data_IF_941571055689
#
_entry.id   IF_941571055689
#
_cell.length_a   1.000
_cell.length_b   1.000
_cell.length_c   1.000
_cell.angle_alpha   90.00
_cell.angle_beta   90.00
_cell.angle_gamma   90.00
#
_symmetry.space_group_name_H-M   'P 1'
#
loop_
_entity.id
_entity.type
_entity.pdbx_description
1 polymer ?
#
# COMPACT_ATOMS: atom_id res chain seq x y z
N UNK A 1 -22.54 6.75 9.54
CA UNK A 1 -22.05 6.46 11.12
C UNK A 1 -21.51 4.92 11.39
N UNK A 2 -22.01 4.10 10.85
CA UNK A 2 -21.24 2.70 11.07
C UNK A 2 -19.83 2.30 10.47
N UNK A 3 -19.82 3.02 9.27
CA UNK A 3 -18.49 3.21 8.84
C UNK A 3 -17.72 4.19 9.09
N UNK A 4 -18.39 5.36 9.77
CA UNK A 4 -17.30 6.33 10.61
C UNK A 4 -16.14 5.95 11.52
N UNK A 5 -17.54 5.18 12.54
CA UNK A 5 -17.08 4.81 13.63
C UNK A 5 -15.85 3.32 13.58
N UNK A 6 -16.23 2.62 12.61
CA UNK A 6 -14.96 1.55 11.77
C UNK A 6 -14.11 2.04 11.30
N UNK A 7 -14.00 3.29 10.63
CA UNK A 7 -12.54 4.03 9.98
C UNK A 7 -11.68 4.27 11.40
N UNK A 8 -12.41 5.18 12.69
CA UNK A 8 -11.80 5.72 13.55
C UNK A 8 -11.19 4.70 14.21
N UNK A 9 -11.83 3.27 14.67
CA UNK A 9 -11.24 2.51 15.95
C UNK A 9 -10.07 1.65 14.45
N UNK A 10 -10.28 1.61 12.94
CA UNK A 10 -9.12 1.13 12.45
C UNK A 10 -7.98 1.73 12.18
N UNK A 11 -8.14 3.22 12.38
CA UNK A 11 -7.22 3.87 12.36
C UNK A 11 -6.19 4.16 14.02
N UNK A 12 -6.92 3.89 14.84
CA UNK A 12 -6.52 3.56 16.16
C UNK A 12 -5.86 2.23 16.56
N UNK A 13 -6.06 1.46 15.94
CA UNK A 13 -5.70 -0.03 15.71
C UNK A 13 -4.34 0.32 14.53
N UNK A 14 -4.30 0.91 13.36
CA UNK A 14 -3.24 0.84 12.46
C UNK A 14 -2.08 1.66 13.19
N UNK A 15 -2.58 2.90 14.01
CA UNK A 15 -1.11 3.30 14.87
C UNK A 15 -0.68 2.12 15.75
N UNK A 16 -0.90 1.64 16.99
CA UNK A 16 -0.79 0.26 17.18
C UNK A 16 0.24 -0.75 16.78
N UNK A 17 -0.22 -1.15 15.57
CA UNK A 17 0.83 -1.88 14.77
C UNK A 17 1.81 -1.27 14.10
N UNK A 18 1.51 0.03 13.26
CA UNK A 18 3.00 0.68 13.38
C UNK A 18 4.01 1.13 14.08
N UNK A 19 3.77 1.69 15.35
CA UNK A 19 4.55 1.70 16.37
C UNK A 19 5.63 0.22 16.30
N UNK A 20 4.61 -0.80 16.75
CA UNK A 20 5.62 -2.32 17.17
C UNK A 20 6.28 -2.15 15.38
N UNK A 21 5.98 -1.77 14.27
CA UNK A 21 6.42 -2.59 12.95
C UNK A 21 7.72 -1.34 12.66
N UNK A 22 7.97 -0.34 13.53
CA UNK A 22 8.87 0.74 13.18
C UNK A 22 10.15 0.30 14.20
N UNK A 23 9.41 -0.29 15.31
CA UNK A 23 10.41 -1.14 16.52
C UNK A 23 11.01 -2.40 15.88
N UNK A 24 10.16 -3.10 15.41
CA UNK A 24 11.06 -4.20 14.20
C UNK A 24 12.19 -4.20 13.44
N UNK A 25 12.06 -2.66 12.62
CA UNK A 25 12.64 -2.04 11.85
C UNK A 25 12.63 -2.90 10.54
N UNK A 26 11.08 -3.10 9.86
CA UNK A 26 11.20 -3.40 8.64
C UNK A 26 10.56 -2.12 7.69
N UNK A 27 11.41 -1.51 6.84
CA UNK A 27 10.72 -0.65 6.16
C UNK A 27 9.45 -0.99 5.45
N UNK A 28 9.34 -2.23 4.84
CA UNK A 28 8.01 -2.28 3.77
C UNK A 28 7.25 -2.28 4.50
N UNK A 29 7.16 -3.35 5.83
CA UNK A 29 5.95 -2.87 6.48
C UNK A 29 5.70 -1.47 7.05
N UNK A 30 6.43 -0.49 7.41
CA UNK A 30 6.22 0.72 8.00
C UNK A 30 5.86 1.43 7.26
N UNK A 31 6.10 0.81 5.86
CA UNK A 31 5.30 2.05 4.70
C UNK A 31 3.74 1.89 4.61
N UNK A 32 3.91 -0.13 4.59
CA UNK A 32 2.05 -0.18 4.26
C UNK A 32 1.32 0.47 5.41
N UNK A 33 2.27 0.29 6.88
CA UNK A 33 1.44 0.47 7.49
C UNK A 33 1.05 1.91 7.73
N UNK A 34 2.05 3.01 7.34
CA UNK A 34 1.89 3.99 7.27
C UNK A 34 0.66 4.77 6.22
N UNK A 35 0.73 4.35 4.96
CA UNK A 35 -0.39 4.36 3.74
C UNK A 35 -1.41 4.09 3.99
N UNK A 36 -1.99 2.88 5.04
CA UNK A 36 -3.10 2.18 5.42
C UNK A 36 -3.13 3.28 6.73
N UNK A 37 -2.79 3.91 7.65
CA UNK A 37 -3.04 5.01 8.60
C UNK A 37 -3.49 5.92 8.09
N UNK A 38 -2.72 6.42 6.96
CA UNK A 38 -3.17 7.61 6.11
C UNK A 38 -4.38 7.61 5.55
N UNK A 39 -4.78 6.53 4.78
CA UNK A 39 -5.81 6.43 4.22
C UNK A 39 -7.49 6.47 5.02
N UNK A 40 -7.12 5.74 6.25
CA UNK A 40 -8.19 5.22 7.13
C UNK A 40 -7.90 7.25 7.74
N UNK A 41 -7.48 7.60 8.21
CA UNK A 41 -7.27 8.89 8.49
C UNK A 41 -8.17 9.72 7.57
N UNK A 42 -7.95 10.19 6.76
CA UNK A 42 -8.83 10.27 5.09
C UNK A 42 -9.98 10.31 5.13
N UNK A 43 -10.23 8.26 5.06
CA UNK A 43 -12.04 8.68 4.57
C UNK A 43 -12.85 9.10 5.99
N UNK A 44 -12.33 8.38 7.16
CA UNK A 44 -12.52 9.20 8.71
C UNK A 44 -13.12 10.57 8.39
N UNK A 45 -12.32 11.23 8.09
CA UNK A 45 -12.51 12.94 8.21
C UNK A 45 -13.56 13.20 6.99
N UNK A 46 -13.08 12.58 5.70
CA UNK A 46 -14.08 12.92 4.92
C UNK A 46 -15.54 12.09 5.25
N UNK A 47 -15.72 11.27 5.78
CA UNK A 47 -17.55 10.96 5.85
C UNK A 47 -17.61 11.67 7.64
N UNK A 48 -16.83 12.24 8.18
CA UNK A 48 -17.51 12.95 9.40
C UNK A 48 -17.64 14.51 9.03
N UNK A 49 -16.64 14.93 8.08
CA UNK A 49 -17.12 16.39 7.72
C UNK A 49 -18.66 16.70 6.84
N UNK A 50 -18.33 15.53 6.09
CA UNK A 50 -19.85 15.34 4.45
C UNK A 50 -20.65 14.61 4.97
N UNK A 51 -21.03 14.31 6.50
CA UNK A 51 -22.13 12.90 6.37
C UNK A 51 -23.50 13.51 6.33
N UNK A 52 -24.14 14.92 6.48
CA UNK A 52 -25.30 15.37 6.06
C UNK A 52 -25.29 16.22 4.92
N UNK A 53 -24.14 17.06 4.21
CA UNK A 53 -24.20 17.61 3.07
C UNK A 53 -23.38 17.63 2.40
N UNK A 54 -23.47 18.01 1.05
CA UNK A 54 -21.93 18.01 -0.15
C UNK A 54 -21.75 19.35 -0.13
N UNK A 55 -22.09 20.46 0.70
CA UNK A 55 -21.17 21.46 0.69
C UNK A 55 -19.84 21.46 0.95
N UNK A 56 -19.21 22.75 -0.23
CA UNK A 56 -17.11 22.73 0.18
C UNK A 56 -17.04 23.29 1.14
N UNK A 57 -17.08 23.10 2.48
CA UNK A 57 -16.62 23.93 3.60
C UNK A 57 -15.26 23.67 3.72
N UNK A 58 -14.41 23.29 3.23
CA UNK A 58 -12.90 22.96 3.82
C UNK A 58 -12.42 22.48 1.71
N UNK A 59 -11.85 23.57 0.95
CA UNK A 59 -11.55 23.38 -0.19
C UNK A 59 -10.01 22.81 -0.14
N UNK A 60 -8.91 23.66 1.05
CA UNK A 60 -7.60 22.78 0.86
C UNK A 60 -7.77 21.71 1.14
N UNK A 61 -8.73 21.39 2.10
CA UNK A 61 -8.99 19.31 3.13
C UNK A 61 -8.58 19.03 1.44
N UNK A 62 -10.14 19.32 0.74
CA UNK A 62 -10.23 18.25 -0.46
C UNK A 62 -9.64 18.03 -1.14
N UNK A 63 -8.18 19.50 -1.44
CA UNK A 63 -7.28 19.29 -2.39
C UNK A 63 -6.49 18.30 -1.98
N UNK A 64 -6.20 18.10 -0.77
CA UNK A 64 -4.63 17.14 0.19
C UNK A 64 -5.31 15.79 0.21
N UNK A 65 -6.90 15.90 0.24
CA UNK A 65 -7.83 14.51 0.41
C UNK A 65 -7.75 13.36 -0.57
N UNK A 66 -7.75 14.09 -1.70
CA UNK A 66 -8.16 13.73 -3.09
C UNK A 66 -6.58 12.91 -3.85
N UNK A 67 -5.40 13.34 -3.29
CA UNK A 67 -3.77 13.16 -3.44
C UNK A 67 -3.39 11.71 -2.58
N UNK A 68 -3.87 12.10 -1.64
CA UNK A 68 -3.61 10.83 -0.44
C UNK A 68 -4.50 10.17 -0.89
N UNK A 69 -5.64 10.25 -1.11
CA UNK A 69 -6.03 8.53 -1.90
C UNK A 69 -5.81 8.10 -2.87
N UNK A 70 -5.47 8.62 -3.99
CA UNK A 70 -4.89 8.19 -5.51
C UNK A 70 -3.34 7.33 -4.96
N UNK A 71 -2.50 8.50 -4.28
CA UNK A 71 -1.14 7.69 -3.87
C UNK A 71 -1.24 6.84 -3.01
N UNK A 72 -1.98 6.67 -1.63
CA UNK A 72 -2.43 5.56 -0.59
C UNK A 72 -2.76 4.25 -1.65
N UNK A 73 -3.13 4.57 -2.50
CA UNK A 73 -3.81 3.04 -3.41
C UNK A 73 -2.36 1.85 -3.66
N UNK A 74 -1.33 3.21 -4.57
CA UNK A 74 0.05 3.07 -5.69
C UNK A 74 1.23 2.60 -4.19
N UNK A 75 0.74 3.25 -2.79
CA UNK A 75 1.96 3.07 -2.05
C UNK A 75 1.22 2.19 -0.95
N UNK A 76 0.04 1.18 -0.77
CA UNK A 76 0.12 -0.03 -0.70
C UNK A 76 0.78 -1.14 -1.35
N UNK A 77 0.34 -0.77 -2.84
CA UNK A 77 0.61 -2.01 -3.86
C UNK A 77 2.43 -1.92 -3.56
N UNK A 78 2.97 -0.93 -3.76
CA UNK A 78 4.57 -0.45 -3.46
C UNK A 78 5.24 -0.94 -2.69
N UNK A 79 4.20 -0.74 -0.94
CA UNK A 79 5.00 -1.81 0.25
C UNK A 79 4.79 -2.83 0.13
N UNK A 80 3.11 -3.50 -0.63
CA UNK A 80 2.97 -5.00 -0.50
C UNK A 80 4.94 -5.41 -1.60
N UNK A 81 5.40 -5.19 -2.67
CA UNK A 81 5.99 -5.49 -3.52
C UNK A 81 7.46 -5.58 -2.37
N UNK A 82 7.70 -4.58 -1.93
CA UNK A 82 9.00 -4.12 -0.67
C UNK A 82 9.01 -5.43 -0.11
N UNK A 83 8.44 -5.36 0.57
CA UNK A 83 7.78 -6.50 1.44
C UNK A 83 8.13 -8.24 0.96
N UNK A 84 7.80 -8.24 0.01
CA UNK A 84 7.90 -9.56 -1.23
C UNK A 84 9.48 -9.63 -1.57
N UNK A 85 9.88 -8.38 -1.60
CA UNK A 85 11.21 -7.97 -2.18
C UNK A 85 12.43 -8.78 -1.33
N UNK A 86 11.92 -8.02 -0.04
CA UNK A 86 12.56 -8.60 1.14
C UNK A 86 13.42 -9.35 1.66
N UNK A 87 11.75 -10.68 1.53
CA UNK A 87 11.39 -11.98 1.75
C UNK A 87 12.12 -12.64 1.23
N UNK A 88 12.35 -12.37 -0.29
CA UNK A 88 12.75 -13.55 -0.95
C UNK A 88 14.11 -13.06 -1.24
N UNK A 89 14.70 -12.11 -0.86
CA UNK A 89 16.24 -11.78 -0.14
C UNK A 89 16.95 -12.26 0.78
N UNK A 90 15.90 -12.77 1.52
CA UNK A 90 16.17 -13.24 2.44
C UNK A 90 16.50 -15.11 3.14
N UNK A 91 15.42 -15.04 1.71
CA UNK A 91 15.58 -17.04 1.85
C UNK A 91 16.22 -16.95 0.86
N UNK A 92 17.47 -16.28 -0.12
CA UNK A 92 18.14 -16.86 -0.93
C UNK A 92 19.55 -17.07 -0.24
N UNK A 93 19.84 -18.64 -0.63
CA UNK A 93 21.35 -19.11 0.09
C UNK A 93 22.54 -18.38 -0.26
N UNK A 94 22.26 -17.67 -0.81
CA UNK A 94 23.92 -16.51 -1.45
C UNK A 94 23.70 -15.14 0.21
N UNK A 95 22.29 -15.51 1.11
CA UNK A 95 22.59 -14.55 1.78
C UNK A 95 23.44 -14.35 2.85
N UNK A 96 24.47 -13.75 2.75
CA UNK A 96 25.70 -13.63 3.90
C UNK A 96 24.73 -12.72 4.88
N UNK A 97 25.59 -12.79 6.28
CA UNK A 97 24.98 -11.91 7.50
C UNK A 97 24.89 -10.39 6.88
N UNK A 98 23.54 -9.99 6.84
CA UNK A 98 23.33 -8.45 6.50
C UNK A 98 23.95 -7.68 7.61
N UNK A 99 24.90 -6.67 6.89
CA UNK A 99 24.74 -5.75 7.06
C UNK A 99 24.71 -4.49 7.75
N UNK A 100 24.68 -4.10 8.59
CA UNK A 100 24.30 -2.70 8.75
C UNK A 100 23.97 -1.73 7.83
N UNK A 101 24.74 -1.73 6.81
CA UNK A 101 25.04 -1.09 5.71
C UNK A 101 24.14 -1.30 4.70
N UNK A 102 23.79 -2.54 4.23
CA UNK A 102 22.85 -3.50 3.92
C UNK A 102 21.55 -3.12 4.22
N UNK A 103 21.47 -3.06 4.98
CA UNK A 103 20.00 -3.28 6.05
C UNK A 103 19.44 -1.60 5.74
N UNK A 104 20.35 -0.29 5.71
CA UNK A 104 20.01 0.98 5.61
C UNK A 104 19.97 1.28 4.16
N UNK A 105 20.71 0.78 2.70
CA UNK A 105 21.14 0.55 1.61
C UNK A 105 19.38 0.11 1.04
N UNK A 106 18.82 -0.94 1.75
CA UNK A 106 17.79 -1.61 1.30
C UNK A 106 16.47 -0.47 2.01
N UNK A 107 16.90 0.27 2.80
CA UNK A 107 15.26 0.75 3.68
C UNK A 107 15.49 2.20 2.64
N UNK A 108 16.23 2.82 2.06
CA UNK A 108 16.09 3.74 1.34
C UNK A 108 15.73 3.37 0.20
N UNK A 109 16.05 2.40 -0.60
CA UNK A 109 15.40 1.68 -1.65
C UNK A 109 14.19 1.91 -1.61
N UNK A 110 13.28 1.07 -0.25
CA UNK A 110 12.02 0.22 -0.24
C UNK A 110 11.18 1.82 -0.08
N UNK A 111 11.90 3.03 1.01
CA UNK A 111 11.34 4.57 1.09
C UNK A 111 11.03 4.61 -0.37
N UNK A 112 11.89 4.90 -1.50
CA UNK A 112 12.19 5.80 -2.22
C UNK A 112 11.53 4.87 -3.28
N UNK A 113 11.06 3.72 -3.66
CA UNK A 113 9.70 3.26 -4.34
C UNK A 113 8.59 3.41 -3.57
N UNK A 114 8.19 3.06 -2.10
CA UNK A 114 6.99 3.39 -1.24
C UNK A 114 6.42 4.38 -1.39
N UNK A 115 7.09 5.57 -1.51
CA UNK A 115 7.27 6.59 -1.09
C UNK A 115 6.91 7.73 -2.84
N UNK A 116 8.21 7.85 -2.79
CA UNK A 116 8.54 8.37 -4.20
C UNK A 116 7.82 8.35 -5.60
N UNK A 117 6.80 6.54 -5.59
CA UNK A 117 6.19 6.69 -6.61
C UNK A 117 5.10 7.03 -6.66
N UNK A 118 4.41 6.97 -5.39
CA UNK A 118 3.22 7.81 -5.02
C UNK A 118 3.28 8.93 -5.37
N UNK A 119 4.23 9.95 -5.03
CA UNK A 119 4.45 11.22 -5.23
C UNK A 119 4.52 11.56 -6.26
N UNK A 120 5.70 11.19 -7.29
CA UNK A 120 5.25 11.03 -8.60
C UNK A 120 3.71 11.05 -9.31
N UNK A 121 3.06 10.01 -8.37
CA UNK A 121 1.70 9.76 -9.55
C UNK A 121 0.56 10.87 -8.87
N UNK A 122 0.95 11.32 -7.46
CA UNK A 122 0.25 12.68 -6.65
C UNK A 122 0.74 13.75 -7.87
N UNK A 123 1.93 14.24 -8.00
CA UNK A 123 2.19 15.52 -8.90
C UNK A 123 1.81 15.57 -10.05
N UNK A 124 1.73 14.01 -10.98
CA UNK A 124 0.92 13.90 -12.40
C UNK A 124 -0.35 14.27 -12.41
N UNK A 125 -0.81 13.86 -11.32
CA UNK A 125 -2.42 14.30 -11.33
C UNK A 125 -2.48 15.48 -11.49
N UNK A 126 -2.18 16.73 -11.34
CA UNK A 126 -2.53 17.85 -12.22
C UNK A 126 -2.97 17.64 -13.71
N UNK A 127 -1.97 16.85 -13.97
CA UNK A 127 -1.86 17.43 -15.41
C UNK A 127 -3.23 16.58 -16.39
N UNK A 128 -4.05 15.58 -15.76
CA UNK A 128 -5.28 14.51 -15.89
C UNK A 128 -6.18 14.86 -15.24
N UNK A 129 -6.47 16.13 -14.70
CA UNK A 129 -7.24 16.48 -13.92
C UNK A 129 -8.48 17.64 -14.23
N UNK A 130 -9.51 17.00 -14.23
CA UNK A 130 -10.50 17.58 -15.41
C UNK A 130 -11.58 19.14 -14.37
N UNK A 131 -11.82 18.23 -13.32
CA UNK A 131 -12.24 19.00 -12.19
C UNK A 131 -11.40 19.60 -10.96
N UNK A 132 -11.02 20.05 -10.19
CA UNK A 132 -10.36 20.75 -9.01
C UNK A 132 -10.63 19.23 -7.55
N UNK A 133 -12.51 19.06 -7.49
CA UNK A 133 -12.16 17.99 -6.88
C UNK A 133 -14.13 17.79 -7.12
N UNK A 134 -15.10 16.77 -6.81
CA UNK A 134 -16.33 16.85 -6.37
C UNK A 134 -16.42 16.39 -4.68
N UNK A 135 -17.54 17.16 -4.75
CA UNK A 135 -17.93 16.63 -2.99
C UNK A 135 -19.30 15.68 -3.04
N UNK A 136 -19.22 14.71 -2.38
CA UNK A 136 -20.27 13.72 -2.97
C UNK A 136 -20.87 13.44 -1.49
N UNK A 137 -22.09 14.12 -0.63
CA UNK A 137 -23.04 13.89 0.15
C UNK A 137 -23.24 12.40 1.14
N UNK A 138 -22.53 12.51 2.29
CA UNK A 138 -22.23 11.22 2.86
C UNK A 138 -21.06 10.31 2.31
N UNK A 139 -19.68 11.38 1.34
CA UNK A 139 -18.82 10.27 1.36
C UNK A 139 -17.80 10.86 1.23
N UNK A 140 -17.91 12.47 0.90
CA UNK A 140 -16.62 13.57 1.04
C UNK A 140 -16.14 13.74 -0.13
N UNK A 141 -15.00 14.12 -0.40
CA UNK A 141 -14.11 14.67 -1.26
C UNK A 141 -13.87 13.91 -1.91
N UNK A 142 -14.24 13.20 -3.45
CA UNK A 142 -13.97 12.40 -4.42
C UNK A 142 -13.00 12.94 -5.66
N UNK A 143 -11.96 12.14 -6.05
CA UNK A 143 -11.39 12.30 -7.14
C UNK A 143 -12.16 12.20 -8.63
N UNK A 144 -12.05 13.27 -9.60
CA UNK A 144 -12.64 13.67 -10.58
C UNK A 144 -11.71 12.89 -11.85
N UNK A 145 -12.12 12.04 -12.31
CA UNK A 145 -10.50 11.57 -13.38
C UNK A 145 -11.63 11.63 -14.77
N UNK A 146 -11.13 11.97 -15.88
CA UNK A 146 -11.06 11.69 -17.30
C UNK A 146 -10.41 10.72 -17.92
N UNK A 147 -10.92 9.84 -18.75
CA UNK A 147 -10.66 8.69 -19.45
C UNK A 147 -9.66 9.28 -20.35
N UNK A 148 -8.47 9.47 -20.07
CA UNK A 148 -7.84 10.08 -20.96
C UNK A 148 -6.23 9.65 -20.77
N UNK A 149 -5.57 9.37 -22.26
CA UNK A 149 -4.69 8.78 -22.20
C UNK A 149 -3.41 8.69 -20.92
N UNK A 150 -2.94 10.27 -20.43
CA UNK A 150 -2.04 9.65 -19.33
C UNK A 150 -2.37 9.32 -17.85
N UNK A 151 -4.05 9.75 -17.75
CA UNK A 151 -4.86 8.48 -16.86
C UNK A 151 -4.64 7.13 -16.80
N UNK A 152 -4.74 6.22 -18.43
CA UNK A 152 -4.50 5.47 -18.35
C UNK A 152 -2.79 4.74 -17.63
N UNK A 153 -1.66 5.67 -18.46
CA UNK A 153 -0.31 5.42 -17.75
C UNK A 153 -0.03 5.66 -16.63
N UNK A 154 -0.71 6.54 -16.15
CA UNK A 154 -0.56 7.05 -15.11
C UNK A 154 -1.17 6.17 -13.80
N UNK A 155 -2.17 6.15 -13.59
CA UNK A 155 -3.41 5.73 -12.81
C UNK A 155 -3.25 4.05 -13.02
N UNK A 156 -3.49 3.47 -14.01
CA UNK A 156 -3.82 1.72 -13.98
C UNK A 156 -2.73 1.20 -14.31
N UNK A 157 -1.53 1.63 -15.17
CA UNK A 157 -0.44 0.69 -15.33
C UNK A 157 0.64 -0.02 -14.00
N UNK A 158 0.83 1.40 -13.24
CA UNK A 158 1.34 1.11 -11.74
C UNK A 158 1.09 0.08 -10.86
N UNK A 159 -0.35 -0.10 -10.52
CA UNK A 159 -1.37 -0.82 -9.45
C UNK A 159 -0.60 -2.53 -10.05
N UNK A 160 -1.49 -2.76 -10.92
CA UNK A 160 -1.27 -4.11 -11.77
C UNK A 160 0.52 -4.64 -11.90
N UNK A 161 1.37 -3.70 -12.28
CA UNK A 161 2.92 -3.57 -12.44
C UNK A 161 3.58 -4.28 -10.74
N UNK A 162 3.24 -3.54 -9.45
CA UNK A 162 3.50 -3.83 -8.37
C UNK A 162 2.75 -4.94 -7.79
N UNK A 163 1.42 -4.99 -8.27
CA UNK A 163 0.56 -6.14 -7.66
C UNK A 163 1.53 -7.73 -8.40
N UNK A 164 1.61 -7.47 -9.83
CA UNK A 164 2.36 -8.87 -10.35
C UNK A 164 4.20 -9.19 -9.79
N UNK A 165 4.42 -8.07 -9.75
CA UNK A 165 5.93 -8.41 -9.11
C UNK A 165 5.89 -8.68 -7.96
N UNK A 166 4.91 -8.63 -7.15
CA UNK A 166 4.88 -9.02 -5.25
C UNK A 166 4.69 -10.50 -5.65
N UNK A 167 3.39 -10.41 -6.41
CA UNK A 167 3.13 -12.45 -6.65
C UNK A 167 4.27 -12.83 -6.70
N UNK A 168 4.84 -12.67 -8.11
CA UNK A 168 6.81 -13.13 -8.81
C UNK A 168 7.18 -13.48 -7.49
N UNK A 169 7.63 -12.56 -6.94
CA UNK A 169 8.36 -12.85 -5.85
C UNK A 169 7.77 -13.70 -4.80
N UNK A 170 6.74 -13.26 -4.38
CA UNK A 170 5.91 -14.26 -3.57
C UNK A 170 6.01 -15.62 -3.65
N UNK A 171 5.45 -16.15 -5.23
CA UNK A 171 5.59 -17.55 -5.22
C UNK A 171 6.87 -18.08 -5.42
N UNK A 172 8.01 -17.42 -5.63
CA UNK A 172 9.53 -17.66 -5.57
C UNK A 172 9.86 -18.00 -4.35
N UNK A 173 9.36 -17.09 -3.55
CA UNK A 173 9.95 -17.54 -1.62
C UNK A 173 9.50 -18.46 -1.43
N UNK A 174 8.14 -19.14 -2.08
CA UNK A 174 7.49 -20.07 -1.13
C UNK A 174 8.02 -21.39 -1.83
N UNK A 175 8.27 -21.09 -3.28
CA UNK A 175 8.39 -22.61 -4.20
C UNK A 175 9.95 -22.55 -3.44
N UNK A 176 10.95 -21.66 -2.77
CA UNK A 176 12.06 -22.16 -2.41
C UNK A 176 12.18 -22.63 -0.68
N UNK A 177 11.15 -21.98 -0.09
CA UNK A 177 10.89 -22.61 1.02
C UNK A 177 10.38 -24.01 1.27
N UNK A 178 9.72 -24.26 0.34
CA UNK A 178 9.39 -25.82 0.23
C UNK A 178 10.39 -26.63 0.21
N UNK A 179 11.45 -25.80 -0.79
CA UNK A 179 12.35 -27.11 -1.43
C UNK A 179 13.22 -27.28 -0.68
N UNK A 180 13.71 -26.15 0.54
CA UNK A 180 14.91 -26.35 1.23
C UNK A 180 14.05 -26.70 2.42
N UNK A 181 12.89 -27.23 3.10
CA UNK A 181 12.69 -27.38 4.61
C UNK A 181 13.01 -28.28 5.04
N UNK A 182 14.11 -28.79 4.90
CA UNK A 182 14.79 -29.86 5.65
C UNK A 182 16.04 -29.28 6.30
N UNK A 183 16.68 -28.13 5.85
CA UNK A 183 17.46 -26.87 6.84
C UNK A 183 16.89 -25.79 7.75
N UNK A 184 15.79 -25.14 7.39
CA UNK A 184 14.64 -24.45 8.20
C UNK A 184 14.51 -24.36 9.16
N UNK A 185 14.03 -25.93 9.87
CA UNK A 185 13.85 -25.55 11.22
C UNK A 185 15.38 -24.98 12.20
N UNK A 186 15.85 -24.54 11.37
CA UNK A 186 17.06 -24.47 12.03
C UNK A 186 17.68 -22.77 11.82
N UNK A 187 16.86 -22.04 10.83
CA UNK A 187 17.25 -20.58 10.27
C UNK A 187 15.96 -20.04 10.90
N UNK A 188 14.77 -20.56 11.20
CA UNK A 188 13.96 -20.08 11.62
C UNK A 188 13.88 -19.71 12.69
N UNK A 189 14.56 -20.98 13.72
CA UNK A 189 15.26 -20.51 15.17
C UNK A 189 16.13 -19.65 15.80
N UNK A 190 17.01 -19.15 14.50
CA UNK A 190 18.25 -18.31 14.92
C UNK A 190 17.55 -16.91 14.13
N UNK A 191 16.26 -16.54 13.62
CA UNK A 191 16.05 -14.91 13.68
C UNK A 191 14.75 -14.63 14.38
N UNK A 192 15.63 -13.55 15.34
CA UNK A 192 14.56 -12.93 15.71
C UNK A 192 13.52 -11.50 15.22
N UNK A 193 12.59 -12.73 14.22
CA UNK A 193 11.74 -11.55 13.59
C UNK A 193 10.67 -12.84 13.13
N UNK A 194 9.47 -13.14 13.98
CA UNK A 194 8.33 -13.64 13.94
C UNK A 194 7.34 -13.15 12.17
N UNK A 195 8.11 -13.77 11.10
CA UNK A 195 7.17 -13.72 10.11
C UNK A 195 6.80 -15.07 9.64
N UNK A 196 5.77 -15.94 9.80
CA UNK A 196 5.76 -16.81 9.69
C UNK A 196 4.77 -16.90 8.06
N UNK A 197 4.86 -18.14 7.50
CA UNK A 197 4.50 -18.20 5.90
C UNK A 197 2.95 -18.21 5.84
N UNK A 198 2.31 -18.31 7.05
CA UNK A 198 1.18 -17.75 6.66
C UNK A 198 0.62 -16.51 6.60
N UNK A 199 1.27 -15.34 6.55
CA UNK A 199 0.93 -13.97 6.95
C UNK A 199 1.12 -13.64 5.09
N UNK A 200 2.78 -14.63 4.56
CA UNK A 200 2.86 -14.59 3.27
C UNK A 200 2.05 -14.90 2.34
N UNK A 201 1.32 -16.01 2.82
CA UNK A 201 0.24 -16.84 1.91
C UNK A 201 -1.31 -15.63 1.77
N UNK A 202 -1.58 -14.89 2.65
CA UNK A 202 -2.49 -13.68 3.47
C UNK A 202 -2.35 -12.62 2.06
N UNK A 203 -0.77 -12.60 2.09
CA UNK A 203 -0.07 -11.25 1.31
C UNK A 203 -0.42 -11.46 -0.09
N UNK A 204 -0.17 -12.64 -0.88
CA UNK A 204 -0.37 -13.53 -1.85
C UNK A 204 -1.57 -13.13 -2.33
N UNK A 205 -2.43 -13.97 -1.69
CA UNK A 205 -3.82 -14.12 -1.71
C UNK A 205 -4.73 -12.24 -1.59
N UNK A 206 -3.76 -11.72 -1.00
CA UNK A 206 -4.08 -10.24 -1.08
C UNK A 206 -4.47 -9.27 -2.27
N UNK A 207 -3.31 -9.96 -2.88
CA UNK A 207 -2.26 -9.15 -4.52
C UNK A 207 -3.17 -9.49 -5.42
N UNK A 208 -3.17 -11.33 -5.56
CA UNK A 208 -4.42 -11.88 -6.64
C UNK A 208 -5.86 -11.44 -6.37
N UNK A 209 -6.09 -11.26 -5.50
CA UNK A 209 -7.96 -10.67 -5.11
C UNK A 209 -8.06 -9.35 -5.63
N UNK A 210 -6.83 -8.18 -5.07
CA UNK A 210 -6.48 -6.98 -6.07
C UNK A 210 -6.96 -7.05 -7.22
N UNK A 211 -5.64 -7.90 -8.19
CA UNK A 211 -5.89 -8.08 -9.40
C UNK A 211 -7.27 -8.43 -10.00
N UNK A 212 -7.58 -9.20 -9.53
CA UNK A 212 -9.30 -10.14 -10.13
C UNK A 212 -10.18 -9.34 -9.70
N UNK A 213 -10.11 -8.27 -8.59
CA UNK A 213 -11.74 -8.05 -7.98
C UNK A 213 -11.27 -6.26 -8.13
N UNK A 214 -10.22 -5.50 -7.81
CA UNK A 214 -10.07 -4.35 -7.77
C UNK A 214 -9.87 -3.83 -9.16
N UNK A 215 -8.95 -4.53 -9.82
CA UNK A 215 -9.07 -4.00 -11.05
C UNK A 215 -9.63 -3.58 -11.91
N UNK A 216 -11.05 -4.91 -12.70
CA UNK A 216 -12.26 -4.58 -12.81
C UNK A 216 -12.87 -3.79 -11.86
N UNK A 217 -13.16 -3.69 -10.94
CA UNK A 217 -14.41 -2.64 -10.31
C UNK A 217 -13.48 -1.14 -10.46
N UNK A 218 -11.99 -0.95 -10.62
CA UNK A 218 -11.81 0.52 -11.06
C UNK A 218 -11.91 1.08 -12.73
N UNK A 219 -11.69 -0.25 -12.90
CA UNK A 219 -11.87 0.17 -15.10
C UNK A 219 -13.76 0.31 -14.71
N UNK A 220 -14.45 -0.75 -14.17
CA UNK A 220 -15.68 -0.25 -14.36
C UNK A 220 -16.28 1.40 -13.77
N UNK A 221 -15.69 1.16 -12.88
CA UNK A 221 -16.11 2.87 -11.98
C UNK A 221 -15.81 3.70 -12.48
N UNK A 222 -14.86 3.92 -13.61
CA UNK A 222 -14.38 4.72 -14.31
C UNK A 222 -15.06 4.68 -15.66
N UNK A 223 -15.93 4.04 -16.28
CA UNK A 223 -16.56 3.90 -17.65
C UNK A 223 -17.85 4.66 -17.14
#
# INVERSE_FOLDING_TARGET
>A
LPVVVLNGVLFALNIGSLYWQVSSGNSGAICMGFWVALANLNTFLNFTIWYQDAVNRAPVFCDISIKIRIGAEIGRLASIFCVARFLAHIVSPRATALTKCDRRRRAIFDYSIAFGVPSLVMAFHYVWQPARFAVVKGYGCNVTALMTWPTLVFRFIWPPLFAAAAVLYSVYTVYRLIRHRRNFRRAVAGSHSALTTARFVRLAILSFSYLLIAMPLAVYGTI
#
